data_IF_150334808957
#
_entry.id   IF_150334808957
#
_cell.length_a   1.000
_cell.length_b   1.000
_cell.length_c   1.000
_cell.angle_alpha   90.00
_cell.angle_beta   90.00
_cell.angle_gamma   90.00
#
_symmetry.space_group_name_H-M   'P 1'
#
loop_
_entity.id
_entity.type
_entity.pdbx_description
1 polymer ?
#
# COMPACT_ATOMS: atom_id res chain seq x y z
N UNK A 1 13.99 -16.11 -12.44
CA UNK A 1 12.96 -16.30 -11.34
C UNK A 1 12.70 -14.73 -10.84
N UNK A 2 11.77 -14.42 -11.92
CA UNK A 2 11.31 -12.96 -11.86
C UNK A 2 10.16 -12.67 -10.43
N UNK A 3 10.33 -12.02 -9.34
CA UNK A 3 9.65 -12.01 -8.48
C UNK A 3 8.88 -10.39 -8.72
N UNK A 4 7.75 -10.59 -8.94
CA UNK A 4 6.51 -9.17 -9.45
C UNK A 4 6.19 -9.28 -8.01
N UNK A 5 5.66 -8.07 -7.11
CA UNK A 5 4.73 -7.43 -6.76
C UNK A 5 3.75 -6.30 -6.97
N UNK A 6 2.29 -7.11 -7.08
CA UNK A 6 1.30 -6.26 -7.63
C UNK A 6 0.30 -6.01 -6.41
N UNK A 7 -0.26 -4.67 -6.84
CA UNK A 7 -1.23 -4.44 -5.34
C UNK A 7 -2.55 -3.20 -6.24
N UNK A 8 -3.53 -3.14 -5.62
CA UNK A 8 -4.24 -2.77 -5.78
C UNK A 8 -5.52 -2.33 -4.23
N UNK A 9 -5.35 -1.04 -4.13
CA UNK A 9 -5.75 -1.14 -2.80
C UNK A 9 -6.84 0.98 -2.94
N UNK A 10 -7.70 0.77 -1.95
CA UNK A 10 -7.84 1.96 -1.23
C UNK A 10 -7.28 1.92 0.53
N UNK A 11 -7.20 3.13 0.67
CA UNK A 11 -6.52 3.36 2.40
C UNK A 11 -7.32 4.47 2.61
N UNK A 12 -7.84 4.45 3.65
CA UNK A 12 -8.31 5.24 4.74
C UNK A 12 -7.87 5.49 6.35
N UNK A 13 -7.90 6.61 6.43
CA UNK A 13 -7.35 7.04 7.69
C UNK A 13 -8.52 6.58 8.85
N UNK A 14 -8.59 6.22 10.07
CA UNK A 14 -9.28 5.50 10.95
C UNK A 14 -9.78 6.84 12.62
N UNK A 15 -8.77 7.76 11.97
CA UNK A 15 -9.08 8.67 13.55
C UNK A 15 -9.84 9.96 13.15
N UNK A 16 -10.65 10.27 14.09
CA UNK A 16 -11.33 11.28 14.31
C UNK A 16 -12.86 11.16 13.31
N UNK A 17 -12.22 11.45 11.83
CA UNK A 17 -13.13 11.55 10.81
C UNK A 17 -12.84 10.45 9.62
N UNK A 18 -13.18 9.36 9.11
CA UNK A 18 -12.83 8.71 7.94
C UNK A 18 -12.23 9.80 6.59
N UNK A 19 -10.78 9.58 6.34
CA UNK A 19 -10.24 10.25 5.32
C UNK A 19 -9.15 9.45 4.54
N UNK A 20 -10.05 9.45 3.19
CA UNK A 20 -9.46 9.13 1.93
C UNK A 20 -7.93 9.15 1.98
N UNK A 21 -6.88 8.67 1.73
CA UNK A 21 -5.93 8.58 1.83
C UNK A 21 -4.72 8.90 0.60
N UNK A 22 -5.52 7.09 0.03
CA UNK A 22 -4.98 6.85 -1.13
C UNK A 22 -6.44 6.10 -1.49
N UNK A 23 -6.74 6.18 -3.17
CA UNK A 23 -7.85 6.35 -4.00
C UNK A 23 -6.86 5.50 -5.45
N UNK A 24 -8.07 3.80 -5.23
CA UNK A 24 -7.30 2.97 -6.25
C UNK A 24 -6.01 2.95 -6.79
N UNK A 25 -4.80 2.61 -6.08
CA UNK A 25 -4.05 2.28 -6.33
C UNK A 25 -3.37 1.29 -6.70
N UNK A 26 -3.43 1.28 -7.79
CA UNK A 26 -2.60 0.06 -8.28
C UNK A 26 -0.99 -0.11 -8.74
N UNK A 27 -0.57 -0.62 -8.94
CA UNK A 27 0.96 -0.98 -9.00
C UNK A 27 1.84 -2.62 -9.67
N UNK A 28 2.75 -2.59 -10.56
CA UNK A 28 3.45 -3.79 -10.20
C UNK A 28 5.17 -3.24 -10.21
N UNK A 29 5.81 -3.83 -9.37
CA UNK A 29 7.58 -3.76 -9.33
C UNK A 29 7.59 -5.28 -9.69
N UNK A 30 8.67 -5.69 -10.37
CA UNK A 30 9.74 -6.41 -10.78
C UNK A 30 11.34 -6.66 -10.14
N UNK A 31 11.70 -7.68 -9.67
CA UNK A 31 12.74 -8.00 -9.75
C UNK A 31 13.60 -7.16 -10.22
N UNK A 32 14.62 -6.77 -9.91
CA UNK A 32 15.92 -5.86 -10.04
C UNK A 32 15.42 -4.13 -10.25
N UNK A 33 13.96 -4.24 -10.65
CA UNK A 33 13.86 -2.74 -10.95
C UNK A 33 13.83 -2.05 -9.39
N UNK A 34 14.17 -0.53 -9.63
CA UNK A 34 14.21 0.18 -8.52
C UNK A 34 13.11 0.94 -8.60
N UNK A 35 11.81 1.21 -7.78
CA UNK A 35 10.53 1.81 -7.64
C UNK A 35 10.94 3.26 -6.71
N UNK A 36 10.49 4.41 -7.39
CA UNK A 36 10.84 5.20 -6.60
C UNK A 36 9.26 6.55 -6.58
N UNK A 37 9.10 6.54 -5.55
CA UNK A 37 7.59 7.34 -5.24
C UNK A 37 8.05 8.47 -4.89
N UNK A 38 7.41 9.63 -5.64
CA UNK A 38 7.59 11.00 -5.54
C UNK A 38 6.14 11.28 -5.58
N UNK A 39 6.66 12.90 -5.02
CA UNK A 39 5.08 13.92 -5.15
C UNK A 39 4.89 15.13 -4.12
N UNK A 40 4.21 15.82 -3.92
CA UNK A 40 4.10 17.11 -3.06
C UNK A 40 4.34 16.26 -1.68
N UNK A 41 4.33 17.00 -0.10
CA UNK A 41 3.97 16.60 1.32
C UNK A 41 2.73 16.31 1.35
N UNK A 42 2.90 15.52 2.53
CA UNK A 42 1.07 15.33 2.67
C UNK A 42 0.55 13.83 1.55
N UNK A 43 0.63 14.23 0.54
CA UNK A 43 0.10 12.93 -1.13
C UNK A 43 -0.31 11.67 -0.63
N UNK A 44 0.34 11.05 0.79
CA UNK A 44 0.18 9.55 0.78
C UNK A 44 1.40 8.84 0.61
N UNK A 45 2.38 9.30 0.05
CA UNK A 45 3.39 8.50 -0.12
C UNK A 45 4.58 7.76 1.00
N UNK A 46 4.22 8.21 2.00
CA UNK A 46 4.70 7.44 3.07
C UNK A 46 3.51 6.19 3.86
N UNK A 47 2.30 6.47 3.55
CA UNK A 47 1.38 5.67 3.79
C UNK A 47 1.27 4.97 2.41
N UNK A 48 1.37 4.84 1.34
CA UNK A 48 1.54 4.19 0.39
C UNK A 48 2.70 3.19 0.59
N UNK A 49 3.60 3.29 1.31
CA UNK A 49 4.84 2.89 1.47
C UNK A 49 4.78 1.55 2.79
N UNK A 50 4.18 2.58 3.95
CA UNK A 50 3.45 1.78 5.20
C UNK A 50 2.81 0.49 4.59
N UNK A 51 1.61 0.66 3.68
CA UNK A 51 0.59 -0.35 3.05
C UNK A 51 1.83 -1.48 2.40
N UNK A 52 2.46 -0.99 1.36
CA UNK A 52 2.99 -1.82 0.63
C UNK A 52 3.98 -3.09 1.62
N UNK A 53 5.00 -2.35 3.16
CA UNK A 53 5.36 -3.00 4.15
C UNK A 53 5.02 -3.60 5.07
N UNK A 54 3.66 -3.51 5.00
CA UNK A 54 2.72 -3.96 6.20
C UNK A 54 3.11 -3.49 7.67
N UNK A 55 3.70 -2.41 7.13
CA UNK A 55 4.00 -1.10 8.84
C UNK A 55 3.07 -0.46 9.16
N UNK A 56 3.21 0.14 10.41
CA UNK A 56 2.01 1.02 11.19
C UNK A 56 0.72 0.88 10.67
N UNK A 57 -0.22 0.36 10.33
CA UNK A 57 -1.48 -0.03 9.61
C UNK A 57 -2.47 0.36 11.28
N UNK A 58 -2.06 0.03 12.32
CA UNK A 58 -2.93 0.63 13.21
C UNK A 58 -4.05 1.70 13.21
N UNK A 59 -3.41 2.50 12.38
CA UNK A 59 -4.71 3.98 12.44
C UNK A 59 -5.42 3.72 10.85
N UNK A 60 -4.84 2.66 10.45
CA UNK A 60 -5.50 2.92 9.01
C UNK A 60 -6.26 1.44 8.62
N UNK A 61 -7.24 1.76 7.65
CA UNK A 61 -8.20 0.89 6.94
C UNK A 61 -7.87 0.86 5.47
N UNK A 62 -7.28 -0.73 4.99
CA UNK A 62 -6.95 -0.59 3.73
C UNK A 62 -7.34 -1.56 3.75
N UNK A 63 -8.17 -1.57 2.09
CA UNK A 63 -9.53 -2.33 1.38
C UNK A 63 -8.41 -2.75 0.25
N UNK A 64 -8.36 -3.86 -0.33
CA UNK A 64 -7.66 -4.55 -1.20
C UNK A 64 -6.21 -5.68 -1.10
N UNK A 65 -5.88 -5.99 -2.25
CA UNK A 65 -5.04 -7.22 -2.56
C UNK A 65 -3.80 -7.27 -2.38
N UNK A 66 -2.44 -7.26 -1.33
CA UNK A 66 -1.24 -6.98 -1.83
C UNK A 66 -0.93 -8.75 -2.12
N UNK A 67 0.12 -8.65 -3.27
CA UNK A 67 1.05 -9.49 -3.61
C UNK A 67 2.51 -9.58 -3.59
N UNK A 68 3.10 -10.39 -2.48
CA UNK A 68 4.58 -10.43 -2.78
C UNK A 68 4.98 -11.86 -3.03
N UNK A 69 5.99 -11.32 -4.16
CA UNK A 69 6.32 -12.92 -4.70
C UNK A 69 5.29 -13.45 -4.87
N UNK A 70 3.97 -13.18 -5.74
CA UNK A 70 3.17 -13.92 -6.11
C UNK A 70 2.10 -14.75 -4.67
N UNK A 71 2.68 -14.58 -3.86
CA UNK A 71 1.60 -14.86 -2.42
C UNK A 71 0.63 -13.48 -2.19
N UNK A 72 -0.60 -13.74 -1.62
CA UNK A 72 -1.28 -12.70 -0.79
C UNK A 72 -0.95 -12.64 0.60
N UNK A 73 -0.28 -11.56 0.84
CA UNK A 73 -0.21 -10.78 1.92
C UNK A 73 -1.39 -10.55 2.29
N UNK A 74 -2.33 -11.23 3.74
CA UNK A 74 -3.23 -10.80 3.95
C UNK A 74 -3.33 -9.60 5.18
N UNK A 75 -3.92 -8.61 4.79
CA UNK A 75 -3.74 -7.57 5.92
C UNK A 75 -4.49 -7.90 6.65
N UNK A 76 -4.31 -8.18 8.45
CA UNK A 76 -5.33 -8.22 9.21
C UNK A 76 -5.60 -7.34 9.65
N UNK A 77 -6.94 -6.59 9.16
CA UNK A 77 -7.63 -5.63 9.82
C UNK A 77 -7.81 -6.26 11.38
N UNK A 78 -7.09 -4.67 11.80
CA UNK A 78 -7.43 -4.87 13.44
C UNK A 78 -8.41 -3.46 13.32
#
# INVERSE_FOLDING_TARGET
MTKTQKSIYNCFQTNKTPKEILRNVSGEVKAGNMLAIMGASGSGKTTLLNVLTARNLSQLSVNGVVLMNGQTVSQQTI
#
